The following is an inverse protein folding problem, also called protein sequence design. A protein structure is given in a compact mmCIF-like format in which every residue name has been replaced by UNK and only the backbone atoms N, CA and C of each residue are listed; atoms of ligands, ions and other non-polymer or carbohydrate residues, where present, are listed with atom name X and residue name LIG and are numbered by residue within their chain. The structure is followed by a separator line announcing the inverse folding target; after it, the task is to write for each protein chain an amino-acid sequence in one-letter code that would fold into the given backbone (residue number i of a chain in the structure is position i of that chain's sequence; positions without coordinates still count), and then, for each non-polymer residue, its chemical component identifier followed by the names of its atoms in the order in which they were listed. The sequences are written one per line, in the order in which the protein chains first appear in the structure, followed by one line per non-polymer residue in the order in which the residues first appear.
data_IF_460691545807
#
_entry.id   IF_460691545807
#
_cell.length_a   1.000
_cell.length_b   1.000
_cell.length_c   1.000
_cell.angle_alpha   90.00
_cell.angle_beta   90.00
_cell.angle_gamma   90.00
#
_symmetry.space_group_name_H-M   'P 1'
#
loop_
_entity.id
_entity.type
_entity.pdbx_description
1 polymer ?
#
# COMPACT_ATOMS: atom_id res chain seq x y z
N UNK A 1 -63.64 28.33 -24.75
CA UNK A 1 -63.74 27.38 -23.99
C UNK A 1 -62.78 26.25 -24.38
N UNK A 2 -62.59 25.90 -23.26
CA UNK A 2 -61.27 25.15 -24.07
C UNK A 2 -61.56 23.59 -23.97
N UNK A 3 -60.81 23.10 -24.69
CA UNK A 3 -60.98 21.56 -25.10
C UNK A 3 -60.42 20.94 -24.28
N UNK A 4 -61.01 20.43 -23.21
CA UNK A 4 -60.46 18.74 -22.71
C UNK A 4 -60.31 18.12 -23.01
N UNK A 5 -58.48 17.87 -22.97
CA UNK A 5 -57.58 16.58 -23.73
C UNK A 5 -57.08 15.81 -22.46
N UNK A 6 -57.81 15.59 -21.01
CA UNK A 6 -57.07 14.96 -20.38
C UNK A 6 -57.94 13.83 -19.87
N UNK A 7 -59.10 13.25 -20.61
CA UNK A 7 -59.67 12.13 -20.19
C UNK A 7 -59.43 10.53 -20.53
N UNK A 8 -58.49 10.37 -21.77
CA UNK A 8 -57.99 9.00 -22.00
C UNK A 8 -56.32 8.50 -21.33
N UNK A 9 -56.28 9.11 -20.64
CA UNK A 9 -55.05 8.94 -19.70
C UNK A 9 -55.03 7.83 -18.71
N UNK A 10 -56.29 7.98 -17.72
CA UNK A 10 -56.96 7.35 -16.84
C UNK A 10 -57.59 6.17 -16.97
N UNK A 11 -57.85 5.63 -18.17
CA UNK A 11 -58.61 4.46 -18.45
C UNK A 11 -57.62 3.21 -18.66
N UNK A 12 -56.05 3.08 -18.49
CA UNK A 12 -55.41 2.53 -18.65
C UNK A 12 -54.73 2.00 -17.17
N UNK A 13 -54.63 2.25 -16.16
CA UNK A 13 -54.46 1.91 -14.96
C UNK A 13 -55.50 0.84 -13.72
N UNK A 14 -57.06 0.43 -14.31
CA UNK A 14 -57.49 -0.09 -13.52
C UNK A 14 -58.01 -0.84 -13.69
N UNK A 15 -57.54 -2.11 -14.51
CA UNK A 15 -57.97 -3.42 -14.18
C UNK A 15 -56.92 -4.44 -14.18
N UNK A 16 -56.24 -4.15 -13.17
CA UNK A 16 -55.04 -5.35 -12.72
C UNK A 16 -56.18 -6.18 -11.10
N UNK A 17 -56.50 -7.23 -11.90
CA UNK A 17 -57.22 -7.70 -10.52
C UNK A 17 -56.49 -8.01 -9.08
N UNK A 18 -56.53 -7.62 -7.89
CA UNK A 18 -55.71 -7.25 -7.07
C UNK A 18 -55.17 -8.93 -6.83
N UNK A 19 -55.98 -9.87 -7.30
CA UNK A 19 -55.27 -11.19 -7.23
C UNK A 19 -54.55 -11.78 -8.10
N UNK A 20 -54.41 -10.91 -9.30
CA UNK A 20 -53.32 -11.23 -10.39
C UNK A 20 -52.38 -10.23 -10.59
N UNK A 21 -52.23 -9.38 -9.53
CA UNK A 21 -50.97 -8.74 -9.00
C UNK A 21 -50.08 -9.59 -8.12
N UNK A 22 -51.12 -10.38 -7.37
CA UNK A 22 -50.07 -11.16 -5.81
C UNK A 22 -49.77 -12.32 -6.44
N UNK A 23 -50.62 -13.01 -7.69
CA UNK A 23 -49.99 -14.00 -8.42
C UNK A 23 -48.32 -13.62 -9.45
N UNK A 24 -48.66 -12.30 -9.52
CA UNK A 24 -46.86 -11.96 -10.23
C UNK A 24 -46.34 -12.16 -9.18
N UNK A 25 -46.18 -11.25 -8.05
CA UNK A 25 -45.30 -11.14 -7.15
C UNK A 25 -45.12 -12.50 -6.22
N UNK A 26 -45.97 -13.23 -6.46
CA UNK A 26 -45.53 -14.86 -5.62
C UNK A 26 -44.83 -15.68 -6.81
N UNK A 27 -45.34 -15.89 -7.77
CA UNK A 27 -44.48 -16.20 -9.26
C UNK A 27 -42.88 -16.14 -9.52
N UNK A 28 -43.02 -14.02 -8.98
CA UNK A 28 -41.07 -13.44 -8.94
C UNK A 28 -40.38 -14.46 -7.96
N UNK A 29 -41.78 -14.80 -6.75
CA UNK A 29 -40.37 -15.03 -5.68
C UNK A 29 -40.57 -16.28 -5.53
N UNK A 30 -41.01 -17.07 -6.37
CA UNK A 30 -40.67 -19.06 -6.43
C UNK A 30 -40.02 -19.38 -7.58
N UNK A 31 -39.50 -18.08 -8.61
CA UNK A 31 -37.94 -17.75 -9.01
C UNK A 31 -36.88 -17.81 -8.22
N UNK A 32 -36.71 -17.56 -7.06
CA UNK A 32 -35.46 -17.77 -6.27
C UNK A 32 -34.43 -18.38 -7.02
N UNK A 33 -33.41 -18.68 -7.73
CA UNK A 33 -32.57 -19.78 -7.78
C UNK A 33 -32.22 -20.14 -6.35
N UNK A 34 -33.02 -21.82 -6.02
CA UNK A 34 -32.64 -22.41 -5.14
C UNK A 34 -30.70 -23.11 -5.34
N UNK A 35 -30.06 -22.51 -5.09
CA UNK A 35 -28.39 -23.01 -5.73
C UNK A 35 -28.77 -24.14 -5.00
N UNK A 36 -29.27 -25.26 -6.20
CA UNK A 36 -29.16 -26.67 -5.51
C UNK A 36 -28.10 -26.79 -5.06
N UNK A 37 -27.36 -27.36 -3.90
CA UNK A 37 -26.42 -28.27 -4.05
C UNK A 37 -25.84 -29.23 -5.09
N UNK A 38 -25.51 -29.21 -5.57
CA UNK A 38 -25.12 -30.97 -6.76
C UNK A 38 -23.78 -30.54 -6.81
N UNK A 39 -23.28 -31.89 -5.99
CA UNK A 39 -21.72 -32.04 -5.71
C UNK A 39 -21.32 -31.83 -7.48
N UNK A 40 -20.04 -31.21 -7.36
CA UNK A 40 -19.09 -31.29 -8.59
C UNK A 40 -17.89 -30.12 -7.38
N UNK A 41 -17.03 -30.56 -7.28
CA UNK A 41 -15.56 -29.96 -6.81
C UNK A 41 -15.59 -28.44 -6.64
N UNK A 42 -15.70 -27.91 -5.38
CA UNK A 42 -15.25 -26.81 -5.00
C UNK A 42 -14.27 -26.37 -5.43
N UNK A 43 -14.93 -24.53 -6.42
CA UNK A 43 -14.15 -23.72 -6.74
C UNK A 43 -13.28 -23.39 -5.29
N UNK A 44 -11.76 -23.76 -5.29
CA UNK A 44 -11.38 -23.14 -4.25
C UNK A 44 -11.77 -21.40 -3.94
N UNK A 45 -12.48 -21.53 -2.77
CA UNK A 45 -12.67 -19.93 -1.70
C UNK A 45 -11.15 -19.51 -2.25
N UNK A 46 -10.86 -18.50 -3.33
CA UNK A 46 -10.03 -17.92 -2.89
C UNK A 46 -10.38 -16.70 -1.86
N UNK A 47 -9.72 -17.08 -0.59
CA UNK A 47 -9.92 -15.89 0.54
C UNK A 47 -9.65 -15.16 -0.33
N UNK A 48 -10.82 -13.94 0.01
CA UNK A 48 -10.71 -12.27 -0.10
C UNK A 48 -9.92 -11.90 1.10
N UNK A 49 -8.46 -11.98 1.32
CA UNK A 49 -7.63 -11.08 2.16
C UNK A 49 -8.07 -9.52 1.97
N UNK A 50 -9.13 -9.35 3.04
CA UNK A 50 -9.30 -7.81 2.72
C UNK A 50 -7.69 -7.20 3.29
N UNK A 51 -7.21 -6.92 2.79
CA UNK A 51 -5.51 -6.12 2.44
C UNK A 51 -6.13 -5.01 3.93
N UNK A 52 -5.89 -5.31 5.29
CA UNK A 52 -5.66 -3.84 5.87
C UNK A 52 -4.80 -2.77 5.30
N UNK A 53 -5.60 -1.33 5.30
CA UNK A 53 -4.66 -0.41 5.07
C UNK A 53 -3.34 0.28 5.98
N UNK A 54 -2.45 -0.50 6.46
CA UNK A 54 -1.42 -0.10 7.06
C UNK A 54 -0.48 0.95 6.98
N UNK A 55 -0.54 1.10 5.50
CA UNK A 55 0.31 2.57 5.72
C UNK A 55 -0.55 3.52 6.23
N UNK A 56 -1.54 3.20 5.77
CA UNK A 56 -2.91 4.52 6.38
C UNK A 56 -3.33 4.85 7.87
N UNK A 57 -2.32 3.61 8.67
CA UNK A 57 -2.56 3.96 10.35
C UNK A 57 -1.28 4.30 10.64
N UNK A 58 0.19 4.54 9.75
CA UNK A 58 1.17 5.19 10.23
C UNK A 58 1.34 6.88 10.16
N UNK A 59 1.78 7.38 10.99
CA UNK A 59 2.10 8.85 10.91
C UNK A 59 2.71 9.72 9.65
N UNK A 60 1.80 10.74 9.61
CA UNK A 60 1.77 11.53 8.51
C UNK A 60 3.41 11.94 7.80
N UNK A 61 4.21 11.59 8.64
CA UNK A 61 5.74 11.70 8.64
C UNK A 61 6.32 10.54 8.05
N UNK A 62 6.07 9.77 8.57
CA UNK A 62 5.90 8.02 8.04
C UNK A 62 5.67 8.09 6.85
N UNK A 63 4.37 7.96 6.87
CA UNK A 63 3.68 7.83 4.91
C UNK A 63 4.62 8.82 4.13
N UNK A 64 5.10 10.12 4.20
CA UNK A 64 5.79 11.24 3.46
C UNK A 64 7.26 10.31 3.32
N UNK A 65 7.97 10.00 4.73
CA UNK A 65 9.28 8.82 3.78
C UNK A 65 9.01 7.27 3.41
N UNK A 66 8.03 7.13 3.31
CA UNK A 66 7.93 5.91 2.39
C UNK A 66 7.26 6.45 1.13
N UNK A 67 6.64 7.48 0.87
CA UNK A 67 6.49 8.06 -0.75
C UNK A 67 8.25 8.33 -1.47
N UNK A 68 8.81 8.99 -0.61
CA UNK A 68 10.33 9.19 -1.26
C UNK A 68 11.38 8.19 -1.46
N UNK A 69 10.95 6.79 -0.26
CA UNK A 69 11.90 6.04 -1.02
C UNK A 69 11.15 4.93 -1.32
N UNK A 70 9.95 4.57 -1.82
CA UNK A 70 9.47 3.88 -2.72
C UNK A 70 9.45 4.48 -4.28
N UNK A 71 9.73 5.34 -4.60
CA UNK A 71 10.08 6.12 -5.84
C UNK A 71 11.48 5.27 -6.24
N UNK A 72 11.03 4.19 -7.17
CA UNK A 72 12.02 3.58 -7.95
C UNK A 72 12.39 4.15 -8.82
N UNK A 73 12.36 4.85 -9.66
CA UNK A 73 12.74 5.88 -10.74
C UNK A 73 13.34 6.95 -10.03
N UNK A 74 13.88 7.04 -9.09
CA UNK A 74 14.63 8.04 -8.04
C UNK A 74 16.06 7.09 -7.86
N UNK A 75 16.26 5.82 -8.34
CA UNK A 75 17.25 5.28 -8.34
C UNK A 75 18.19 4.74 -9.51
N UNK A 76 19.28 4.55 -9.38
CA UNK A 76 20.23 3.65 -10.42
C UNK A 76 19.88 2.75 -11.00
N UNK A 77 19.89 1.87 -12.34
CA UNK A 77 19.41 1.02 -12.38
C UNK A 77 20.27 -0.40 -12.00
N UNK A 78 21.59 0.36 -12.13
CA UNK A 78 22.97 -0.54 -11.30
C UNK A 78 22.69 -0.59 -9.89
N UNK A 79 22.33 0.34 -9.28
CA UNK A 79 22.26 -0.11 -7.90
C UNK A 79 21.04 -1.05 -7.52
N UNK A 80 19.66 -0.70 -8.17
CA UNK A 80 18.55 -1.69 -7.77
C UNK A 80 19.09 -2.83 -8.25
N UNK A 81 19.56 -3.18 -9.33
CA UNK A 81 20.02 -4.79 -9.52
C UNK A 81 20.71 -5.92 -8.50
N UNK A 82 21.57 -4.97 -7.75
CA UNK A 82 22.47 -5.63 -6.73
C UNK A 82 21.53 -5.73 -5.49
N UNK A 83 20.45 -4.97 -5.40
CA UNK A 83 19.66 -5.44 -4.10
C UNK A 83 18.85 -6.74 -3.47
N UNK A 84 19.41 -7.04 -2.37
CA UNK A 84 19.01 -8.10 -2.19
C UNK A 84 17.92 -8.16 -1.06
N UNK A 85 17.92 -7.24 -0.36
CA UNK A 85 16.75 -6.84 0.78
C UNK A 85 16.09 -5.23 0.32
N UNK A 86 14.56 -5.83 0.67
CA UNK A 86 14.05 -4.80 0.67
C UNK A 86 12.90 -4.86 1.80
N UNK A 87 12.23 -3.18 1.59
CA UNK A 87 11.30 -3.07 3.00
C UNK A 87 9.91 -2.97 1.95
N UNK A 88 9.26 -3.77 3.16
CA UNK A 88 7.95 -3.95 2.12
C UNK A 88 7.12 -3.92 3.52
N UNK A 89 5.66 -3.05 3.05
CA UNK A 89 4.39 -2.79 3.89
C UNK A 89 3.62 -3.55 3.59
N UNK A 90 2.70 -4.26 3.86
CA UNK A 90 1.82 -5.30 3.88
C UNK A 90 0.80 -6.06 5.00
N UNK A 91 -0.54 -6.40 4.39
CA UNK A 91 -1.70 -6.58 5.64
C UNK A 91 -1.47 -8.44 5.67
N UNK A 92 -0.43 -9.18 4.80
CA UNK A 92 -0.37 -10.55 4.61
C UNK A 92 0.29 -10.86 6.08
N UNK A 93 -0.15 -11.64 6.73
CA UNK A 93 0.47 -12.79 7.90
C UNK A 93 2.11 -13.57 7.20
N UNK A 94 3.15 -12.84 8.40
CA UNK A 94 4.12 -13.41 8.26
C UNK A 94 4.92 -14.92 7.42
N UNK A 95 3.44 -15.71 8.00
CA UNK A 95 3.76 -16.94 7.83
C UNK A 95 3.54 -17.62 6.21
N UNK A 96 2.70 -16.53 5.62
CA UNK A 96 1.86 -16.97 4.09
C UNK A 96 2.65 -15.66 3.05
N UNK A 97 3.75 -14.68 3.68
CA UNK A 97 4.72 -14.45 2.78
C UNK A 97 5.13 -14.90 1.26
N UNK A 98 5.66 -16.69 1.50
CA UNK A 98 6.26 -17.36 0.91
C UNK A 98 5.37 -18.12 -0.19
N UNK A 99 3.76 -17.30 0.14
CA UNK A 99 3.15 -17.75 -1.03
C UNK A 99 2.42 -16.36 -1.62
N UNK A 100 3.22 -15.49 -1.47
CA UNK A 100 2.96 -13.88 -2.80
C UNK A 100 3.52 -14.17 -3.78
N UNK A 101 3.16 -13.70 -4.58
CA UNK A 101 3.73 -13.69 -6.16
C UNK A 101 5.23 -13.37 -6.05
N UNK A 102 5.71 -12.62 -4.97
CA UNK A 102 7.25 -11.82 -4.76
C UNK A 102 7.80 -13.28 -4.38
N UNK A 103 7.44 -14.38 -3.53
CA UNK A 103 7.98 -15.33 -3.03
C UNK A 103 9.19 -15.14 -2.30
N UNK A 104 9.41 -14.36 -1.40
CA UNK A 104 10.51 -14.20 -0.85
C UNK A 104 11.40 -15.29 0.01
N UNK A 105 12.56 -15.68 0.33
CA UNK A 105 13.00 -16.50 0.43
C UNK A 105 13.88 -16.12 2.34
N UNK A 106 13.64 -14.84 2.67
CA UNK A 106 13.27 -14.38 4.02
C UNK A 106 12.27 -13.30 4.39
N UNK A 107 11.78 -13.45 5.36
CA UNK A 107 10.98 -12.76 5.66
C UNK A 107 10.72 -12.06 7.09
N UNK A 108 11.76 -11.03 7.60
CA UNK A 108 12.09 -10.92 8.87
C UNK A 108 10.79 -9.05 9.29
N UNK A 109 10.23 -9.20 10.39
CA UNK A 109 9.16 -7.93 10.83
C UNK A 109 10.50 -6.89 11.37
N UNK A 110 9.90 -5.66 10.79
CA UNK A 110 10.85 -4.34 11.41
C UNK A 110 10.51 -3.92 12.68
N UNK A 111 10.94 -3.65 13.60
CA UNK A 111 10.65 -2.90 14.84
C UNK A 111 9.98 -2.13 15.08
N UNK A 112 9.22 -2.05 15.64
CA UNK A 112 8.17 -0.77 15.83
C UNK A 112 7.50 -0.28 14.74
N UNK A 113 7.51 -0.63 13.74
CA UNK A 113 6.82 -0.41 12.50
C UNK A 113 5.59 -1.58 11.79
N UNK A 114 4.29 -1.78 12.66
CA UNK A 114 3.23 -2.75 12.35
C UNK A 114 3.00 -2.90 10.43
N UNK A 115 3.31 -4.28 10.51
CA UNK A 115 2.85 -4.49 8.99
C UNK A 115 4.10 -4.16 7.90
N UNK A 116 5.05 -4.26 8.68
CA UNK A 116 6.54 -3.60 7.79
C UNK A 116 7.51 -5.04 8.00
N UNK A 117 8.24 -5.41 7.44
CA UNK A 117 9.11 -6.41 6.80
C UNK A 117 10.40 -6.11 6.21
N UNK A 118 11.24 -6.77 6.44
CA UNK A 118 12.67 -7.25 5.10
C UNK A 118 12.10 -8.18 4.22
N UNK A 119 11.98 -8.42 3.24
CA UNK A 119 11.95 -9.22 2.30
C UNK A 119 13.61 -9.61 1.65
N UNK A 120 13.81 -10.43 1.73
CA UNK A 120 15.42 -10.83 1.49
C UNK A 120 15.12 -12.15 0.06
N UNK A 121 15.84 -11.65 -0.84
CA UNK A 121 15.84 -12.55 -2.20
C UNK A 121 17.38 -12.66 -2.33
N UNK A 122 17.72 -14.28 -2.40
CA UNK A 122 18.84 -14.60 -3.02
C UNK A 122 18.90 -14.52 -4.11
N UNK A 123 18.14 -14.30 -5.02
CA UNK A 123 18.61 -13.64 -6.74
C UNK A 123 17.71 -12.02 -6.73
N UNK A 124 18.87 -11.41 -6.76
CA UNK A 124 18.66 -9.66 -6.54
C UNK A 124 18.25 -9.64 -7.76
N UNK A 125 18.44 -10.26 -8.57
CA UNK A 125 18.34 -9.12 -10.25
C UNK A 125 16.53 -9.40 -10.37
N UNK A 126 15.95 -10.85 -9.70
CA UNK A 126 14.45 -10.82 -9.88
C UNK A 126 13.81 -9.78 -8.73
N UNK A 127 14.33 -9.86 -7.89
CA UNK A 127 13.42 -8.98 -6.76
C UNK A 127 12.32 -8.32 -6.78
N UNK A 128 13.03 -7.16 -8.01
CA UNK A 128 12.37 -5.68 -7.81
C UNK A 128 11.05 -6.13 -9.04
N UNK A 129 11.22 -6.97 -10.06
CA UNK A 129 10.04 -7.70 -10.89
C UNK A 129 9.49 -8.62 -9.99
N UNK A 130 9.63 -9.19 -9.19
CA UNK A 130 8.57 -10.04 -8.09
C UNK A 130 8.15 -9.27 -7.72
N UNK A 131 8.92 -8.19 -6.96
CA UNK A 131 8.18 -7.25 -5.93
C UNK A 131 7.00 -5.94 -6.51
N UNK A 132 7.14 -5.70 -7.68
CA UNK A 132 6.35 -5.25 -8.48
C UNK A 132 4.84 -5.94 -9.23
N UNK A 133 5.20 -7.32 -8.98
CA UNK A 133 4.09 -8.16 -9.46
C UNK A 133 3.04 -8.44 -8.68
N UNK A 134 3.51 -8.41 -7.20
CA UNK A 134 3.14 -8.31 -5.82
C UNK A 134 2.19 -7.05 -5.68
N UNK A 135 2.84 -6.15 -6.17
CA UNK A 135 2.69 -4.85 -6.08
C UNK A 135 1.00 -4.70 -6.77
N UNK A 136 1.22 -4.92 -7.82
CA UNK A 136 0.08 -5.01 -9.06
C UNK A 136 -1.16 -6.14 -8.21
N UNK A 137 -0.74 -7.30 -7.96
CA UNK A 137 -1.72 -8.20 -7.38
C UNK A 137 -2.49 -7.16 -6.16
N UNK A 138 -2.17 -6.26 -5.59
CA UNK A 138 -2.39 -5.67 -3.84
C UNK A 138 -2.17 -6.83 -3.08
N UNK A 139 -0.87 -7.27 -3.16
CA UNK A 139 -0.46 -7.80 -1.80
C UNK A 139 0.42 -7.54 -0.94
N UNK A 140 1.03 -6.49 -1.29
CA UNK A 140 1.76 -5.46 -0.92
C UNK A 140 1.70 -3.58 -0.78
N UNK A 141 1.47 -2.83 0.00
CA UNK A 141 0.81 -1.88 -0.08
C UNK A 141 2.43 -1.10 -0.95
N UNK A 142 3.48 -0.84 -0.61
CA UNK A 142 4.55 -0.35 -0.42
C UNK A 142 5.91 -1.23 -0.31
N UNK A 143 7.00 -0.77 -1.25
CA UNK A 143 8.13 -1.24 -1.38
C UNK A 143 9.31 -0.61 -1.80
N UNK A 144 10.69 -0.44 -0.74
CA UNK A 144 11.60 0.31 -1.13
C UNK A 144 12.93 -0.54 -0.90
N UNK A 145 14.27 0.07 -1.60
CA UNK A 145 15.53 -0.86 -1.60
C UNK A 145 16.05 -0.50 0.02
N UNK A 146 17.02 -1.26 0.27
CA UNK A 146 17.69 -1.40 1.39
C UNK A 146 18.99 -1.31 0.81
N UNK A 147 19.49 -0.13 0.55
CA UNK A 147 20.61 0.38 0.00
C UNK A 147 22.23 0.71 1.52
N UNK A 148 22.92 0.11 1.69
CA UNK A 148 23.87 0.79 2.29
C UNK A 148 24.99 1.81 1.72
N UNK A 149 23.50 3.16 2.31
CA UNK A 149 23.93 4.46 1.80
C UNK A 149 25.45 5.07 2.68
N UNK A 150 26.92 4.82 1.88
CA UNK A 150 27.80 5.38 3.08
C UNK A 150 27.27 6.97 2.89
N UNK A 151 27.63 7.88 3.56
CA UNK A 151 26.84 9.27 4.33
C UNK A 151 28.37 9.54 4.35
N UNK A 152 29.11 10.01 2.80
CA UNK A 152 30.73 10.67 3.48
C UNK A 152 30.49 11.85 4.25
N UNK A 153 30.51 12.04 5.47
CA UNK A 153 30.82 13.27 6.25
C UNK A 153 31.13 14.30 5.16
N UNK A 154 30.62 15.53 5.43
CA UNK A 154 30.41 16.63 4.04
C UNK A 154 31.95 17.12 4.51
N UNK A 155 32.63 17.48 2.72
CA UNK A 155 34.27 17.72 2.47
C UNK A 155 34.30 19.67 3.29
N UNK A 156 34.90 19.26 4.50
CA UNK A 156 35.35 20.87 5.07
C UNK A 156 36.53 20.78 4.32
N UNK A 157 36.56 22.12 3.52
CA UNK A 157 37.31 22.73 2.95
C UNK A 157 38.71 22.47 4.02
N UNK A 158 39.61 22.09 4.45
CA UNK A 158 40.88 22.94 4.57
C UNK A 158 41.40 24.13 4.45
N UNK A 159 40.19 25.29 5.06
CA UNK A 159 40.62 26.51 4.39
C UNK A 159 41.52 27.34 5.68
N UNK A 160 42.74 27.95 5.29
CA UNK A 160 43.61 28.36 6.30
C UNK A 160 42.99 29.22 7.04
N UNK A 161 42.24 30.38 6.43
CA UNK A 161 41.32 31.57 7.17
C UNK A 161 40.03 30.87 8.01
N UNK A 162 39.58 29.16 8.06
CA UNK A 162 38.51 29.33 8.75
C UNK A 162 38.45 30.37 10.25
N UNK A 163 39.53 29.84 11.27
CA UNK A 163 39.16 30.68 12.27
C UNK A 163 38.84 32.14 12.46
N UNK A 164 39.52 32.89 10.72
CA UNK A 164 39.17 34.25 10.83
C UNK A 164 37.79 34.52 10.58
N UNK A 165 36.63 34.28 10.06
CA UNK A 165 36.16 33.46 9.88
C UNK A 165 34.63 34.09 10.70
N UNK A 166 34.66 35.38 11.17
CA UNK A 166 33.74 35.36 12.17
C UNK A 166 32.66 35.27 12.42
N UNK A 167 31.73 35.13 11.49
CA UNK A 167 30.82 34.91 10.98
C UNK A 167 30.20 33.05 10.89
N UNK A 168 31.38 32.58 11.27
CA UNK A 168 31.18 30.74 11.24
C UNK A 168 31.41 30.33 12.65
N UNK A 169 32.19 31.02 13.40
CA UNK A 169 32.45 30.44 15.03
C UNK A 169 31.13 30.20 15.89
N UNK A 170 30.91 29.80 16.25
CA UNK A 170 29.82 29.49 17.09
C UNK A 170 30.11 28.09 18.26
N UNK A 171 31.53 27.97 18.17
CA UNK A 171 31.61 26.57 18.69
C UNK A 171 32.13 26.78 20.07
N UNK A 172 32.73 27.73 20.61
CA UNK A 172 34.40 27.73 21.03
C UNK A 172 34.31 29.36 22.16
N UNK A 173 33.25 29.54 22.68
CA UNK A 173 33.36 30.73 23.84
C UNK A 173 32.67 30.30 25.11
N UNK A 174 32.37 29.00 25.28
CA UNK A 174 31.77 27.90 26.43
C UNK A 174 32.56 28.05 27.20
N UNK A 175 34.10 27.04 26.84
CA UNK A 175 34.53 26.53 27.81
C UNK A 175 35.60 26.85 28.38
N UNK A 176 36.04 28.61 28.35
CA UNK A 176 37.55 29.13 28.90
C UNK A 176 36.87 30.31 29.51
N UNK A 177 36.69 30.39 30.51
CA UNK A 177 36.68 31.25 31.74
C UNK A 177 36.41 31.11 32.56
N UNK A 178 37.59 30.39 32.99
CA UNK A 178 37.83 29.64 34.57
C UNK A 178 39.28 29.26 34.99
N UNK A 179 40.09 30.27 34.69
CA UNK A 179 41.65 30.01 35.16
C UNK A 179 42.41 31.10 35.16
N UNK A 180 42.66 31.72 36.19
CA UNK A 180 43.94 32.68 36.05
C UNK A 180 43.56 34.25 36.95
N UNK A 181 43.22 33.86 38.29
CA UNK A 181 43.47 35.24 39.39
C UNK A 181 45.25 34.56 39.40
#
# INVERSE_FOLDING_TARGET
MTSNKDEWLYSLVYVTNPVRVAILVLLMVSFSPAAHAVGGEEPEEIPTVVLEDILGTYSRSVQIAFERVSDIDSYEEGELAVVGSWLVVTGIPIKEHRWTEAEPEESKPVEHLRGSYIWTFEDSTKGLEKLRSSFLKGEIESFSPLLDRSVSTRFEPNDPFYDDQWHLNKLDKLADVGRGC
#
